data_IF_068939232080
#
_entry.id   IF_068939232080
#
_cell.length_a   1.000
_cell.length_b   1.000
_cell.length_c   1.000
_cell.angle_alpha   90.00
_cell.angle_beta   90.00
_cell.angle_gamma   90.00
#
_symmetry.space_group_name_H-M   'P 1'
#
loop_
_entity.id
_entity.type
_entity.pdbx_description
1 polymer ?
#
# COMPACT_ATOMS: atom_id res chain seq x y z
N UNK A 1 -15.61 -1.78 3.37
CA UNK A 1 -14.94 -1.74 1.79
C UNK A 1 -14.17 -2.83 1.36
N UNK A 2 -14.77 -3.87 -0.15
CA UNK A 2 -13.53 -4.58 0.09
C UNK A 2 -12.13 -4.39 -0.70
N UNK A 3 -11.21 -4.82 -0.82
CA UNK A 3 -10.36 -4.07 -1.52
C UNK A 3 -10.40 -4.54 -2.73
N UNK A 4 -10.26 -3.93 -3.85
CA UNK A 4 -10.47 -4.86 -5.42
C UNK A 4 -8.93 -5.10 -5.38
N UNK A 5 -8.72 -6.44 -5.84
CA UNK A 5 -7.30 -6.85 -6.44
C UNK A 5 -7.45 -6.82 -7.95
N UNK A 6 -6.33 -6.58 -8.42
CA UNK A 6 -6.30 -6.83 -10.03
C UNK A 6 -4.86 -6.92 -10.25
N UNK A 7 -4.81 -8.00 -11.64
CA UNK A 7 -3.28 -8.18 -12.48
C UNK A 7 -2.63 -6.73 -12.30
N UNK A 8 -1.16 -6.63 -12.16
CA UNK A 8 -0.30 -5.33 -12.63
C UNK A 8 0.84 -5.56 -11.75
N UNK A 9 1.56 -4.86 -11.19
CA UNK A 9 2.71 -4.49 -10.60
C UNK A 9 3.07 -4.10 -9.40
N UNK A 10 3.15 -4.56 -8.75
CA UNK A 10 3.34 -3.91 -7.25
C UNK A 10 4.89 -3.20 -7.55
N UNK A 11 4.60 -1.84 -7.15
CA UNK A 11 4.86 -0.44 -7.12
C UNK A 11 5.60 -0.49 -6.05
N UNK A 12 6.00 -1.36 -4.74
CA UNK A 12 6.25 -0.87 -3.68
C UNK A 12 7.64 -2.36 -3.33
N UNK A 13 8.46 -2.00 -2.67
CA UNK A 13 9.92 -2.91 -2.74
C UNK A 13 10.19 -3.77 -3.60
N UNK A 14 9.35 -5.27 -3.77
CA UNK A 14 9.54 -5.72 -4.34
C UNK A 14 9.17 -5.88 -6.01
N UNK A 15 8.76 -4.79 -6.78
CA UNK A 15 8.74 -4.54 -7.97
C UNK A 15 8.55 -5.74 -9.41
N UNK A 16 8.20 -6.73 -8.60
CA UNK A 16 7.55 -8.14 -8.99
C UNK A 16 6.44 -6.90 -10.23
N UNK A 17 6.09 -8.00 -10.91
CA UNK A 17 4.99 -7.82 -12.05
C UNK A 17 4.09 -9.00 -12.07
N UNK A 18 2.61 -8.74 -13.01
CA UNK A 18 1.97 -9.71 -13.54
C UNK A 18 1.03 -10.57 -12.05
N UNK A 19 1.22 -9.89 -10.91
CA UNK A 19 0.78 -10.48 -10.09
C UNK A 19 -0.84 -9.78 -9.37
N UNK A 20 -1.47 -10.50 -8.20
CA UNK A 20 -2.49 -9.55 -7.69
C UNK A 20 -1.94 -8.61 -6.79
N UNK A 21 -2.30 -7.21 -6.74
CA UNK A 21 -2.27 -6.06 -6.62
C UNK A 21 -3.35 -5.54 -6.14
N UNK A 22 -3.03 -4.48 -5.10
CA UNK A 22 -4.19 -3.65 -4.37
C UNK A 22 -4.12 -2.37 -4.75
N UNK A 23 -4.82 -1.35 -5.38
CA UNK A 23 -4.59 0.22 -4.70
C UNK A 23 -4.86 0.31 -3.11
N UNK A 24 -3.35 1.38 -3.52
CA UNK A 24 -3.25 1.43 -1.71
C UNK A 24 -3.63 3.51 -1.65
N UNK A 25 -3.88 4.07 -3.34
CA UNK A 25 -3.60 5.32 -2.62
C UNK A 25 -2.99 6.19 -3.84
N UNK A 26 -3.14 7.37 -3.92
CA UNK A 26 -2.41 8.30 -4.72
C UNK A 26 -0.87 8.97 -4.78
N UNK A 27 0.04 8.67 -5.44
CA UNK A 27 1.24 9.38 -5.27
C UNK A 27 1.41 10.61 -5.75
N UNK A 28 1.86 11.36 -5.13
CA UNK A 28 1.73 12.83 -5.96
C UNK A 28 3.44 13.32 -5.66
N UNK A 29 3.72 13.70 -7.30
CA UNK A 29 4.94 14.02 -7.90
C UNK A 29 4.72 14.94 -9.04
N UNK A 30 5.34 16.29 -8.82
CA UNK A 30 5.69 17.19 -9.91
C UNK A 30 4.13 17.88 -9.87
N UNK A 31 3.08 17.28 -8.69
CA UNK A 31 1.92 18.34 -8.96
C UNK A 31 0.90 16.88 -9.74
N UNK A 32 1.40 16.33 -10.12
CA UNK A 32 0.78 15.04 -10.93
C UNK A 32 0.62 14.18 -10.14
N UNK A 33 -0.40 12.95 -10.09
CA UNK A 33 -0.84 11.87 -9.27
C UNK A 33 -0.93 10.49 -10.14
N UNK A 34 -0.04 9.51 -9.61
CA UNK A 34 0.14 8.05 -10.06
C UNK A 34 -0.67 7.18 -8.74
N UNK A 35 -1.71 6.24 -9.49
CA UNK A 35 -2.14 5.05 -8.52
C UNK A 35 -0.85 4.38 -8.04
N UNK A 36 -0.93 3.89 -6.34
CA UNK A 36 -0.02 3.18 -5.97
C UNK A 36 -0.71 1.58 -5.96
N UNK A 37 0.08 0.83 -6.35
CA UNK A 37 -0.31 -0.46 -6.46
C UNK A 37 0.71 -1.91 -5.21
N UNK A 38 0.38 -2.12 -4.63
CA UNK A 38 0.61 -3.21 -3.72
C UNK A 38 0.53 -4.44 -3.99
N UNK A 39 1.10 -5.97 -4.13
CA UNK A 39 0.44 -7.22 -3.84
C UNK A 39 0.80 -7.59 -2.10
N UNK A 40 -0.20 -8.76 -1.76
CA UNK A 40 0.11 -9.36 -0.68
C UNK A 40 1.10 -9.03 0.53
N UNK A 41 2.12 -9.82 0.24
CA UNK A 41 3.12 -9.92 0.71
C UNK A 41 3.99 -8.09 1.23
N UNK A 42 3.86 -7.50 -0.11
CA UNK A 42 4.67 -6.14 0.39
C UNK A 42 3.30 -5.70 1.37
N UNK A 43 2.10 -5.43 0.83
CA UNK A 43 0.64 -4.99 2.05
C UNK A 43 0.81 -5.11 3.40
N UNK A 44 1.11 -6.76 4.00
CA UNK A 44 1.34 -7.51 4.41
C UNK A 44 2.24 -6.88 5.70
N UNK A 45 3.50 -6.30 5.11
CA UNK A 45 4.71 -5.46 5.58
C UNK A 45 4.42 -4.21 6.29
N UNK A 46 3.55 -3.93 5.10
CA UNK A 46 3.58 -2.52 5.12
C UNK A 46 2.23 -1.90 6.71
N UNK A 47 1.03 -2.79 6.98
CA UNK A 47 0.48 -3.05 7.58
C UNK A 47 0.96 -3.63 8.62
N UNK A 48 2.27 -3.90 8.90
CA UNK A 48 2.97 -4.40 10.52
C UNK A 48 3.69 -3.32 10.77
N UNK A 49 4.30 -2.81 9.63
CA UNK A 49 4.73 -1.78 9.89
C UNK A 49 3.82 -0.22 10.66
N UNK A 50 2.66 0.38 10.04
CA UNK A 50 1.41 0.61 10.20
C UNK A 50 1.46 0.69 12.14
N UNK A 51 0.84 -0.88 12.29
CA UNK A 51 0.39 -1.26 13.34
C UNK A 51 1.71 -1.08 14.43
N UNK A 52 2.98 -1.31 14.17
CA UNK A 52 3.64 -0.70 14.89
C UNK A 52 4.11 0.46 15.55
N UNK A 53 4.13 1.36 14.77
CA UNK A 53 3.89 2.91 14.58
C UNK A 53 2.51 3.48 15.35
N UNK A 54 1.20 2.77 15.39
CA UNK A 54 0.23 3.03 16.15
C UNK A 54 0.35 2.77 17.68
N UNK A 55 1.09 1.48 18.13
CA UNK A 55 1.35 0.83 19.07
C UNK A 55 2.71 1.66 20.29
N UNK A 56 3.02 2.70 18.95
CA UNK A 56 4.23 3.22 19.93
C UNK A 56 3.44 4.51 19.90
N UNK A 57 2.59 5.68 19.45
CA UNK A 57 2.46 6.21 19.25
C UNK A 57 0.62 6.18 18.99
N UNK A 58 0.09 6.51 20.31
CA UNK A 58 -1.54 6.12 20.34
C UNK A 58 -1.83 6.95 19.18
N UNK A 59 -2.86 6.56 18.58
CA UNK A 59 -3.44 6.84 17.31
C UNK A 59 -4.78 8.02 17.72
N UNK A 60 -4.53 8.94 17.58
CA UNK A 60 -5.31 10.15 17.91
C UNK A 60 -7.11 9.05 17.68
N UNK A 61 -7.75 8.83 18.18
CA UNK A 61 -9.16 8.10 17.86
C UNK A 61 -9.88 8.99 16.60
N UNK A 62 -9.90 9.23 15.80
CA UNK A 62 -10.82 9.89 14.82
C UNK A 62 -12.16 9.69 15.42
#
# INVERSE_FOLDING_TARGET
MEAKWVIGDCWLGCGRTGLPVVWLGPLQWDGQHAPVYACEDDLNRLKAQALAYFMQRQPAIA
#
